data_IF_379393521128
#
_entry.id   IF_379393521128
#
_cell.length_a   1.000
_cell.length_b   1.000
_cell.length_c   1.000
_cell.angle_alpha   90.00
_cell.angle_beta   90.00
_cell.angle_gamma   90.00
#
_symmetry.space_group_name_H-M   'P 1'
#
loop_
_entity.id
_entity.type
_entity.pdbx_description
1 polymer ?
#
# COMPACT_ATOMS: atom_id res chain seq x y z
N UNK A 1 -28.41 39.80 15.37
CA UNK A 1 -28.28 38.53 15.60
C UNK A 1 -28.53 37.96 14.61
N UNK A 2 -27.96 38.04 13.16
CA UNK A 2 -27.98 36.67 11.66
C UNK A 2 -26.95 36.77 11.47
N UNK A 3 -25.76 36.94 12.11
CA UNK A 3 -24.21 36.90 11.34
C UNK A 3 -23.94 35.07 12.32
N UNK A 4 -24.28 34.16 12.64
CA UNK A 4 -24.01 33.28 12.41
C UNK A 4 -23.82 31.94 11.95
N UNK A 5 -25.06 32.23 11.04
CA UNK A 5 -25.45 30.73 9.68
C UNK A 5 -23.95 30.99 8.79
N UNK A 6 -23.73 32.43 8.57
CA UNK A 6 -22.97 32.29 7.65
C UNK A 6 -21.39 32.22 7.95
N UNK A 7 -20.90 32.64 9.43
CA UNK A 7 -20.04 32.23 9.92
C UNK A 7 -19.39 30.28 9.71
N UNK A 8 -20.72 30.02 9.99
CA UNK A 8 -20.47 28.35 10.18
C UNK A 8 -20.22 27.99 8.94
N UNK A 9 -21.16 28.35 7.38
CA UNK A 9 -20.83 27.82 6.16
C UNK A 9 -20.12 28.04 5.80
N UNK A 10 -18.99 29.43 6.02
CA UNK A 10 -18.11 29.63 5.56
C UNK A 10 -16.87 28.50 6.71
N UNK A 11 -17.01 28.35 7.66
CA UNK A 11 -15.77 27.28 8.45
C UNK A 11 -16.16 26.10 7.57
N UNK A 12 -17.69 25.51 7.36
CA UNK A 12 -17.90 24.11 7.02
C UNK A 12 -16.91 24.13 5.77
N UNK A 13 -17.03 24.97 4.78
CA UNK A 13 -16.69 25.36 3.36
C UNK A 13 -14.92 24.83 3.69
N UNK A 14 -14.75 25.51 4.38
CA UNK A 14 -13.15 25.50 4.18
C UNK A 14 -12.48 24.77 4.82
N UNK A 15 -13.13 23.40 6.06
CA UNK A 15 -12.71 22.22 6.88
C UNK A 15 -13.12 21.26 5.45
N UNK A 16 -13.82 21.48 4.42
CA UNK A 16 -14.14 20.56 3.38
C UNK A 16 -12.74 19.92 2.81
N UNK A 17 -11.73 21.47 2.22
CA UNK A 17 -10.79 21.76 1.54
C UNK A 17 -9.98 20.99 2.13
N UNK A 18 -9.75 21.64 3.67
CA UNK A 18 -8.83 21.19 4.51
C UNK A 18 -8.39 19.60 4.94
N UNK A 19 -10.25 18.96 5.25
CA UNK A 19 -10.33 17.56 5.08
C UNK A 19 -9.28 16.92 3.79
N UNK A 20 -10.17 17.15 2.62
CA UNK A 20 -9.29 16.57 1.13
C UNK A 20 -7.81 16.68 1.40
N UNK A 21 -7.32 17.90 1.53
CA UNK A 21 -5.70 17.75 1.24
C UNK A 21 -5.35 17.03 2.64
N UNK A 22 -5.33 17.07 3.44
CA UNK A 22 -5.31 16.23 4.99
C UNK A 22 -5.72 14.67 4.59
N UNK A 23 -6.35 14.40 3.96
CA UNK A 23 -6.92 12.85 3.06
C UNK A 23 -5.77 12.87 2.41
N UNK A 24 -5.49 13.39 1.14
CA UNK A 24 -4.56 13.23 0.61
C UNK A 24 -2.95 12.60 1.30
N UNK A 25 -2.85 13.76 2.28
CA UNK A 25 -1.54 13.66 2.71
C UNK A 25 -1.47 12.27 3.78
N UNK A 26 -2.23 11.87 4.48
CA UNK A 26 -2.12 10.61 4.84
C UNK A 26 -2.26 9.51 4.19
N UNK A 27 -2.66 9.67 2.96
CA UNK A 27 -2.85 8.33 1.90
C UNK A 27 -1.19 8.53 1.02
N UNK A 28 -0.48 9.45 1.43
CA UNK A 28 0.68 9.45 0.90
C UNK A 28 1.17 10.02 -0.42
N UNK A 29 0.03 10.56 -1.06
CA UNK A 29 0.22 11.75 -1.98
C UNK A 29 0.87 13.46 -1.63
N UNK A 30 1.25 13.51 -0.47
CA UNK A 30 1.72 14.67 -0.40
C UNK A 30 1.06 15.96 -0.09
N UNK A 31 1.95 16.84 -0.10
CA UNK A 31 1.50 18.20 0.40
C UNK A 31 2.03 19.02 -1.04
N UNK A 32 2.16 19.13 -2.00
CA UNK A 32 2.73 19.55 -2.46
C UNK A 32 1.91 21.13 -3.21
N UNK A 33 2.01 22.05 -3.66
CA UNK A 33 1.66 23.06 -3.96
C UNK A 33 0.83 22.36 -5.80
N UNK A 34 1.17 21.77 -6.22
CA UNK A 34 0.69 21.53 -7.68
C UNK A 34 -0.75 21.09 -7.34
N UNK A 35 -0.33 19.69 -6.08
CA UNK A 35 -1.41 18.92 -5.78
C UNK A 35 -2.76 19.78 -5.80
N UNK A 36 -2.32 20.96 -4.48
CA UNK A 36 -3.69 21.42 -3.91
C UNK A 36 -3.81 22.69 -5.18
N UNK A 37 -3.07 22.57 -5.91
CA UNK A 37 -4.15 23.79 -6.97
C UNK A 37 -5.07 22.95 -7.81
N UNK A 38 -4.58 21.89 -8.50
CA UNK A 38 -5.50 20.92 -8.84
C UNK A 38 -6.48 20.55 -8.54
N UNK A 39 -6.64 20.59 -6.68
CA UNK A 39 -7.43 20.48 -5.89
C UNK A 39 -8.48 21.39 -6.21
N UNK A 40 -8.27 23.18 -6.11
CA UNK A 40 -8.70 23.97 -5.80
C UNK A 40 -9.46 24.27 -7.48
N UNK A 41 -8.43 23.63 -8.13
CA UNK A 41 -9.21 23.95 -9.60
C UNK A 41 -10.23 23.09 -9.88
N UNK A 42 -10.21 21.07 -9.69
CA UNK A 42 -11.33 20.37 -9.66
C UNK A 42 -12.73 21.06 -8.88
N UNK A 43 -12.29 21.57 -8.02
CA UNK A 43 -13.36 22.04 -7.24
C UNK A 43 -14.24 22.97 -7.64
N UNK A 44 -13.69 24.27 -8.21
CA UNK A 44 -14.49 24.98 -9.02
C UNK A 44 -14.70 24.83 -10.35
N UNK A 45 -14.16 23.61 -10.77
CA UNK A 45 -15.03 23.56 -12.41
C UNK A 45 -16.43 23.18 -12.24
N UNK A 46 -16.98 23.42 -13.04
CA UNK A 46 -18.39 22.72 -13.58
C UNK A 46 -18.55 21.37 -13.27
N UNK A 47 -17.54 20.33 -13.43
CA UNK A 47 -17.90 19.05 -13.58
C UNK A 47 -17.83 18.53 -12.29
N UNK A 48 -18.77 17.31 -12.45
CA UNK A 48 -19.28 17.05 -11.17
C UNK A 48 -18.36 15.81 -10.53
N UNK A 49 -17.11 15.25 -11.33
CA UNK A 49 -16.40 14.48 -11.47
C UNK A 49 -14.92 15.31 -11.88
N UNK A 50 -13.62 15.31 -11.03
CA UNK A 50 -12.33 15.70 -11.63
C UNK A 50 -11.28 14.63 -11.15
N UNK A 51 -10.16 14.89 -11.89
CA UNK A 51 -9.39 14.08 -11.29
C UNK A 51 -7.80 14.40 -11.51
N UNK A 52 -7.05 13.94 -10.28
CA UNK A 52 -5.84 14.50 -10.25
C UNK A 52 -4.97 13.81 -10.13
N UNK A 53 -3.73 13.79 -10.89
CA UNK A 53 -2.53 13.06 -11.65
C UNK A 53 -1.55 13.39 -10.57
N UNK A 54 -0.53 12.57 -10.11
CA UNK A 54 0.15 12.47 -9.22
C UNK A 54 1.22 11.50 -9.78
N UNK A 55 2.75 11.48 -8.77
CA UNK A 55 3.57 10.53 -8.61
C UNK A 55 4.34 10.39 -7.75
N UNK A 56 4.76 8.91 -7.42
CA UNK A 56 5.97 8.48 -6.30
C UNK A 56 6.96 8.44 -6.92
N UNK A 57 8.36 8.44 -6.04
CA UNK A 57 9.55 7.59 -6.39
C UNK A 57 9.97 7.19 -5.10
N UNK A 58 8.68 6.53 -4.65
CA UNK A 58 9.03 5.55 -3.75
C UNK A 58 8.82 3.51 -4.28
N UNK A 59 8.75 3.50 -5.95
CA UNK A 59 8.82 2.46 -6.46
C UNK A 59 10.43 2.01 -6.27
N UNK A 60 10.58 0.58 -6.15
CA UNK A 60 11.27 -0.20 -6.68
C UNK A 60 12.77 0.51 -7.69
N UNK A 61 13.98 0.78 -7.89
CA UNK A 61 14.69 1.37 -9.14
C UNK A 61 14.41 0.66 -10.30
N UNK A 62 13.82 1.23 -11.51
CA UNK A 62 13.47 0.83 -12.64
C UNK A 62 11.83 0.94 -12.83
N UNK A 63 11.46 1.04 -12.08
CA UNK A 63 9.92 1.02 -11.52
C UNK A 63 9.25 2.59 -11.81
N UNK A 64 8.38 3.40 -12.34
CA UNK A 64 7.10 4.48 -11.84
C UNK A 64 6.37 4.11 -11.79
N UNK A 65 6.00 4.83 -10.42
CA UNK A 65 4.57 4.73 -10.07
C UNK A 65 3.90 5.95 -10.27
N UNK A 66 2.67 5.88 -11.39
CA UNK A 66 1.57 7.09 -11.38
C UNK A 66 0.49 6.92 -10.73
N UNK A 67 -0.28 7.92 -10.36
CA UNK A 67 -1.63 7.52 -9.85
C UNK A 67 -2.68 8.92 -10.27
N UNK A 68 -3.99 8.67 -10.35
CA UNK A 68 -4.81 8.91 -10.43
C UNK A 68 -5.57 9.29 -9.43
N UNK A 69 -5.93 10.42 -8.51
CA UNK A 69 -7.23 10.36 -7.71
C UNK A 69 -8.23 10.64 -8.26
N UNK A 70 -9.78 10.28 -7.90
CA UNK A 70 -10.44 10.46 -8.65
C UNK A 70 -12.04 11.03 -7.45
N UNK A 71 -12.21 12.12 -7.72
CA UNK A 71 -13.31 12.65 -7.02
C UNK A 71 -14.43 13.54 -7.37
N UNK A 72 -15.29 13.17 -6.64
CA UNK A 72 -16.89 12.86 -6.87
C UNK A 72 -17.65 13.99 -6.36
N UNK A 73 -18.66 15.36 -6.48
CA UNK A 73 -19.00 16.21 -6.17
C UNK A 73 -20.67 15.87 -6.08
N UNK A 74 -21.23 15.61 -4.76
CA UNK A 74 -22.45 15.26 -4.76
C UNK A 74 -23.37 16.95 -5.31
N UNK A 75 -24.63 16.06 -5.24
CA UNK A 75 -25.65 17.37 -5.24
C UNK A 75 -25.68 18.60 -3.78
N UNK A 76 -25.54 17.98 -2.84
CA UNK A 76 -25.60 18.70 -1.79
C UNK A 76 -24.39 19.65 -1.07
N UNK A 77 -23.90 19.62 -2.23
CA UNK A 77 -21.95 20.62 -2.19
C UNK A 77 -21.10 19.39 -1.26
N UNK A 78 -21.07 18.42 -1.32
CA UNK A 78 -19.90 17.32 -0.66
C UNK A 78 -18.73 17.22 -1.63
N UNK A 79 -17.67 17.40 -1.66
CA UNK A 79 -16.83 16.38 -1.90
C UNK A 79 -16.01 15.48 -1.60
N UNK A 80 -15.88 14.32 -2.71
CA UNK A 80 -15.42 13.31 -2.58
C UNK A 80 -13.99 12.55 -2.92
N UNK A 81 -12.85 12.21 -2.34
CA UNK A 81 -11.98 11.53 -2.99
C UNK A 81 -12.86 9.84 -2.58
N UNK A 82 -13.07 9.14 -3.86
CA UNK A 82 -13.62 8.28 -4.16
C UNK A 82 -13.00 6.83 -4.02
N UNK A 83 -11.89 7.09 -5.08
CA UNK A 83 -10.66 6.07 -5.54
C UNK A 83 -9.83 6.73 -5.83
N UNK A 84 -8.76 5.94 -5.98
CA UNK A 84 -7.75 5.94 -7.07
C UNK A 84 -6.93 5.24 -7.75
N UNK A 85 -6.67 4.99 -9.23
CA UNK A 85 -5.94 4.33 -9.45
C UNK A 85 -4.74 4.34 -9.89
N UNK A 86 -3.57 3.51 -9.42
CA UNK A 86 -2.03 3.01 -9.20
C UNK A 86 -2.21 2.70 -10.21
N UNK A 87 -0.77 2.77 -11.10
CA UNK A 87 0.04 2.34 -12.35
C UNK A 87 1.26 2.24 -12.21
N UNK A 88 1.87 0.80 -12.15
CA UNK A 88 3.22 0.41 -12.19
C UNK A 88 4.06 0.88 -13.73
N UNK A 89 4.63 0.94 -14.08
CA UNK A 89 5.63 0.67 -15.26
C UNK A 89 6.87 0.58 -15.06
N UNK A 90 7.03 -0.63 -15.79
CA UNK A 90 8.88 -0.93 -15.53
C UNK A 90 9.70 -0.41 -16.40
N UNK A 91 11.02 -1.18 -16.38
CA UNK A 91 12.04 -0.79 -17.24
C UNK A 91 11.76 -0.79 -18.58
N UNK A 92 10.71 -2.20 -18.94
CA UNK A 92 10.30 -2.71 -20.80
C UNK A 92 9.08 -2.06 -20.90
N UNK A 93 8.81 -0.91 -20.08
CA UNK A 93 7.63 -0.08 -20.25
C UNK A 93 6.25 -1.11 -20.25
N UNK A 94 6.16 -2.66 -19.59
CA UNK A 94 5.28 -3.07 -19.05
C UNK A 94 4.17 -2.33 -18.58
N UNK A 95 3.20 -2.28 -18.43
CA UNK A 95 2.29 -1.70 -16.90
C UNK A 95 1.10 -2.66 -16.56
N UNK A 96 1.26 -2.22 -15.10
CA UNK A 96 0.04 -3.09 -14.47
C UNK A 96 -0.42 -1.54 -13.79
N UNK A 97 -1.90 -2.24 -13.71
CA UNK A 97 -2.73 -0.63 -12.46
C UNK A 97 -4.15 -1.86 -11.71
N UNK A 98 -4.29 -1.01 -10.75
CA UNK A 98 -5.59 -1.49 -9.89
C UNK A 98 -6.26 -0.32 -9.19
N UNK A 99 -7.43 -0.37 -9.44
CA UNK A 99 -7.99 0.90 -8.34
C UNK A 99 -8.28 0.14 -7.23
N UNK A 100 -8.25 1.56 -6.63
CA UNK A 100 -8.24 1.55 -5.02
C UNK A 100 -9.04 2.15 -4.34
N UNK A 101 -10.55 1.57 -3.97
CA UNK A 101 -11.20 2.56 -3.35
C UNK A 101 -10.78 3.62 -1.99
N UNK A 102 -11.37 4.33 -1.74
CA UNK A 102 -11.17 5.00 -0.62
C UNK A 102 -12.47 5.17 -0.44
N UNK A 103 -12.40 4.19 1.24
CA UNK A 103 -13.94 4.51 2.18
C UNK A 103 -13.19 4.37 3.89
N UNK A 104 -13.73 4.80 4.73
CA UNK A 104 -13.22 5.02 6.04
C UNK A 104 -12.42 3.66 6.36
N UNK A 105 -12.57 2.62 5.94
CA UNK A 105 -11.94 1.45 6.39
C UNK A 105 -11.02 0.40 5.48
N UNK A 106 -9.75 0.09 5.61
CA UNK A 106 -9.44 -0.56 4.73
C UNK A 106 -8.30 0.26 3.43
N UNK A 107 -8.48 1.56 3.57
CA UNK A 107 -7.82 2.01 2.50
C UNK A 107 -6.42 2.20 2.56
N UNK A 108 -5.94 1.42 1.24
CA UNK A 108 -4.18 1.32 1.18
C UNK A 108 -3.71 2.82 0.82
N UNK A 109 -3.04 3.16 1.35
CA UNK A 109 -1.93 4.39 1.25
C UNK A 109 -1.36 4.30 -0.45
N UNK A 110 -0.49 5.05 -0.90
CA UNK A 110 0.08 5.22 -2.26
C UNK A 110 1.24 4.45 -2.00
N UNK A 111 2.16 4.33 -0.86
CA UNK A 111 3.15 3.18 -0.31
C UNK A 111 2.69 1.81 -0.67
N UNK A 112 1.56 1.35 0.28
CA UNK A 112 1.06 0.24 0.19
C UNK A 112 0.52 -0.26 -1.10
N UNK A 113 -0.23 0.62 -1.62
CA UNK A 113 -0.45 0.14 -3.46
C UNK A 113 0.69 0.33 -4.16
N UNK A 114 1.72 0.43 -4.05
CA UNK A 114 3.17 0.24 -4.81
C UNK A 114 3.47 -0.90 -3.95
N UNK A 115 3.83 -1.42 -2.92
CA UNK A 115 3.93 -2.94 -2.51
C UNK A 115 3.33 -3.73 -2.93
N UNK A 116 1.77 -3.80 -3.19
CA UNK A 116 0.94 -4.76 -3.83
C UNK A 116 1.27 -4.90 -5.04
N UNK A 117 1.31 -3.86 -5.85
CA UNK A 117 1.61 -3.78 -7.50
C UNK A 117 3.26 -4.63 -7.46
N UNK A 118 3.64 -4.24 -6.50
CA UNK A 118 5.44 -4.57 -6.49
C UNK A 118 5.47 -6.36 -6.37
N UNK A 119 4.03 -7.24 -5.92
CA UNK A 119 4.16 -8.66 -5.47
C UNK A 119 4.38 -8.48 -4.28
N UNK A 120 4.31 -7.47 -2.92
CA UNK A 120 4.48 -7.57 -1.08
C UNK A 120 2.87 -7.60 -1.16
N UNK A 121 3.09 -7.98 0.09
CA UNK A 121 1.66 -8.30 1.15
C UNK A 121 1.91 -6.96 2.04
N UNK A 122 0.23 -6.75 2.40
CA UNK A 122 -0.07 -5.77 3.56
C UNK A 122 -0.81 -6.21 4.20
N UNK A 123 -0.56 -5.77 5.55
CA UNK A 123 -1.86 -6.12 6.50
C UNK A 123 -2.56 -5.62 6.79
N UNK A 124 -3.99 -6.12 6.91
CA UNK A 124 -5.57 -4.90 7.04
C UNK A 124 -6.02 -5.66 7.73
N UNK A 125 -6.69 -4.59 8.24
CA UNK A 125 -7.62 -4.72 9.53
C UNK A 125 -9.41 -4.89 8.97
N UNK A 126 -10.29 -5.46 9.16
CA UNK A 126 -11.49 -5.59 8.90
C UNK A 126 -12.41 -5.92 9.52
N UNK A 127 -13.67 -5.81 9.11
CA UNK A 127 -14.65 -6.30 10.30
C UNK A 127 -15.35 -7.51 10.12
N UNK A 128 -14.88 -8.63 10.34
CA UNK A 128 -16.02 -9.58 10.32
C UNK A 128 -17.46 -9.26 10.63
N UNK A 129 -18.05 -9.81 9.97
CA UNK A 129 -19.76 -9.83 10.06
C UNK A 129 -20.32 -10.87 10.71
N UNK A 130 -19.23 -12.30 10.67
CA UNK A 130 -19.76 -13.10 11.42
C UNK A 130 -19.69 -13.32 12.62
N UNK A 131 -18.47 -12.76 12.91
CA UNK A 131 -17.78 -12.74 14.61
C UNK A 131 -18.18 -11.23 15.20
N UNK A 132 -18.67 -10.51 14.18
CA UNK A 132 -18.53 -8.98 14.93
C UNK A 132 -17.84 -8.27 15.52
N UNK A 133 -16.24 -9.16 14.91
CA UNK A 133 -15.15 -8.44 15.33
C UNK A 133 -14.28 -8.22 14.28
N UNK A 134 -13.11 -6.83 14.88
CA UNK A 134 -12.24 -6.44 13.68
C UNK A 134 -11.60 -7.52 13.88
N UNK A 135 -11.01 -8.14 12.98
CA UNK A 135 -10.16 -8.91 12.15
C UNK A 135 -8.91 -8.51 11.36
N UNK A 136 -7.93 -9.10 11.68
CA UNK A 136 -6.52 -8.95 10.94
C UNK A 136 -6.63 -10.10 9.32
N UNK A 137 -5.59 -9.50 8.59
CA UNK A 137 -5.22 -10.31 7.69
C UNK A 137 -4.22 -9.75 7.15
N UNK A 138 -3.19 -10.60 6.30
CA UNK A 138 -2.28 -10.14 5.05
C UNK A 138 -3.05 -10.23 3.63
N UNK A 139 -2.64 -9.98 2.75
CA UNK A 139 -3.33 -9.83 1.76
C UNK A 139 -1.96 -9.65 0.46
N UNK A 140 -2.33 -9.91 -0.97
CA UNK A 140 -1.46 -9.40 -1.68
C UNK A 140 -2.24 -9.82 -3.04
N UNK A 141 -1.62 -9.22 -4.06
CA UNK A 141 -2.48 -9.35 -5.46
C UNK A 141 -2.16 -11.29 -6.04
N UNK A 142 -2.80 -12.23 -6.25
CA UNK A 142 -2.80 -13.05 -6.74
C UNK A 142 -2.91 -12.83 -8.59
N UNK A 143 -1.68 -12.69 -9.01
CA UNK A 143 -1.57 -12.13 -10.54
C UNK A 143 -1.55 -13.42 -11.35
N UNK A 144 -2.13 -14.64 -11.14
CA UNK A 144 -2.16 -15.57 -11.85
C UNK A 144 -3.78 -15.67 -11.87
N UNK A 145 -4.76 -15.17 -11.15
CA UNK A 145 -6.05 -15.18 -11.39
C UNK A 145 -6.86 -13.98 -12.15
N UNK A 146 -7.52 -14.49 -13.19
CA UNK A 146 -8.49 -13.39 -13.97
C UNK A 146 -8.74 -12.06 -13.55
N UNK A 147 -8.18 -10.75 -13.67
CA UNK A 147 -8.62 -9.85 -13.63
C UNK A 147 -10.39 -9.50 -13.52
N UNK A 148 -10.95 -8.53 -12.51
CA UNK A 148 -12.23 -8.54 -12.33
C UNK A 148 -12.56 -8.09 -13.75
N UNK A 149 -13.96 -7.71 -14.20
CA UNK A 149 -14.55 -6.81 -15.12
C UNK A 149 -14.22 -5.36 -15.25
N UNK A 150 -13.76 -4.91 -13.85
CA UNK A 150 -13.24 -3.66 -14.11
C UNK A 150 -11.76 -3.28 -13.78
N UNK A 151 -11.14 -4.59 -14.22
CA UNK A 151 -9.73 -4.51 -14.75
C UNK A 151 -9.01 -5.16 -13.00
N UNK A 152 -9.56 -4.65 -12.42
CA UNK A 152 -8.93 -5.07 -10.65
C UNK A 152 -8.27 -6.60 -10.53
N UNK A 153 -6.75 -6.56 -9.68
CA UNK A 153 -6.54 -8.01 -9.59
C UNK A 153 -7.67 -8.66 -8.38
N UNK A 154 -7.37 -9.60 -8.69
CA UNK A 154 -7.74 -10.93 -7.52
C UNK A 154 -6.99 -10.37 -5.78
N UNK A 155 -7.57 -10.69 -4.81
CA UNK A 155 -6.65 -10.61 -3.83
C UNK A 155 -6.31 -12.14 -3.35
N UNK A 156 -5.20 -12.47 -2.49
CA UNK A 156 -4.89 -13.38 -2.45
C UNK A 156 -4.57 -13.33 -0.54
N UNK A 157 -5.72 -14.01 0.10
CA UNK A 157 -5.85 -13.28 1.80
C UNK A 157 -5.22 -14.30 2.46
N UNK A 158 -4.33 -14.21 3.37
CA UNK A 158 -3.75 -14.69 4.82
C UNK A 158 -4.77 -14.20 5.87
N UNK A 159 -5.44 -14.81 6.20
CA UNK A 159 -6.42 -14.94 7.58
C UNK A 159 -5.96 -15.16 9.01
N UNK A 160 -6.20 -14.58 10.32
CA UNK A 160 -5.67 -14.84 11.38
C UNK A 160 -5.35 -16.83 11.75
N UNK A 161 -6.11 -17.27 11.24
CA UNK A 161 -5.80 -18.88 11.51
C UNK A 161 -4.71 -19.49 10.38
N UNK A 162 -4.24 -18.50 9.56
CA UNK A 162 -3.15 -18.96 8.34
C UNK A 162 -2.41 -19.22 9.51
N UNK A 163 -1.68 -18.14 10.85
CA UNK A 163 -0.79 -18.03 11.47
C UNK A 163 0.35 -16.83 11.17
N UNK A 164 0.47 -16.00 10.31
CA UNK A 164 1.43 -15.32 10.29
C UNK A 164 1.45 -14.34 11.37
N UNK A 165 2.52 -14.43 11.88
CA UNK A 165 2.88 -13.82 13.26
C UNK A 165 3.92 -13.29 12.88
N UNK A 166 4.13 -11.60 12.79
CA UNK A 166 5.15 -11.00 12.07
C UNK A 166 6.14 -10.83 13.19
N UNK A 167 5.58 -10.82 14.54
CA UNK A 167 6.41 -10.96 15.82
C UNK A 167 7.53 -11.25 16.30
N UNK A 168 7.08 -12.77 16.22
CA UNK A 168 7.91 -14.40 16.35
C UNK A 168 8.41 -14.69 15.12
N UNK A 169 7.99 -13.90 13.60
CA UNK A 169 8.81 -14.32 12.45
C UNK A 169 10.26 -13.76 12.61
N UNK A 170 9.96 -12.67 12.95
CA UNK A 170 11.66 -11.13 13.58
C UNK A 170 11.96 -12.01 14.58
N UNK A 171 11.58 -12.11 15.35
CA UNK A 171 12.49 -13.00 16.43
C UNK A 171 13.01 -13.93 16.23
N UNK A 172 12.40 -15.21 15.36
CA UNK A 172 13.02 -16.39 14.81
C UNK A 172 14.19 -16.04 13.46
N UNK A 173 13.95 -14.65 13.14
CA UNK A 173 15.19 -14.52 11.83
C UNK A 173 16.62 -13.85 11.90
N UNK A 174 17.00 -13.70 13.36
CA UNK A 174 18.77 -13.51 13.99
C UNK A 174 18.79 -12.09 13.45
N UNK A 175 17.67 -10.99 13.53
CA UNK A 175 17.71 -10.22 13.34
C UNK A 175 18.35 -8.98 14.55
N UNK A 176 19.29 -8.16 14.44
CA UNK A 176 19.71 -7.32 15.12
C UNK A 176 19.36 -5.74 15.40
N UNK A 177 18.72 -5.47 16.84
CA UNK A 177 18.25 -4.22 16.56
C UNK A 177 18.97 -3.84 17.95
N UNK A 178 19.66 -2.27 17.66
CA UNK A 178 20.41 -1.41 18.77
C UNK A 178 19.42 -1.29 19.74
N UNK A 179 18.24 -1.11 19.47
CA UNK A 179 17.18 -0.85 20.66
C UNK A 179 16.35 -0.80 20.31
N UNK A 180 15.34 -1.47 21.33
CA UNK A 180 14.06 -2.08 21.61
C UNK A 180 12.86 -1.28 20.33
N UNK A 181 12.51 -0.08 20.41
CA UNK A 181 12.13 0.62 19.39
C UNK A 181 12.15 0.27 18.30
N UNK A 182 13.40 0.20 17.49
CA UNK A 182 13.76 -0.34 16.10
C UNK A 182 12.97 -1.59 15.72
N UNK A 183 12.91 -2.47 16.57
CA UNK A 183 12.02 -4.17 16.45
C UNK A 183 10.74 -3.69 16.06
N UNK A 184 10.42 -3.16 17.30
CA UNK A 184 8.68 -3.04 16.89
C UNK A 184 8.62 -1.97 15.45
N UNK A 185 9.29 -0.88 15.29
CA UNK A 185 9.00 -0.30 14.12
C UNK A 185 9.38 -1.19 12.48
N UNK A 186 10.43 -2.04 12.52
CA UNK A 186 10.59 -3.03 11.47
C UNK A 186 9.01 -3.77 11.64
N UNK A 187 8.51 -4.42 12.41
CA UNK A 187 7.56 -5.00 12.47
C UNK A 187 6.36 -4.45 11.50
N UNK A 188 6.41 -3.09 11.97
CA UNK A 188 5.25 -2.71 12.13
C UNK A 188 5.64 -1.71 9.92
N UNK A 189 6.81 -1.62 9.61
CA UNK A 189 7.19 -1.61 8.59
C UNK A 189 6.96 -2.86 7.35
N UNK A 190 7.33 -3.92 7.86
CA UNK A 190 7.39 -5.19 7.25
C UNK A 190 5.71 -5.59 7.11
N UNK A 191 4.65 -5.54 7.89
CA UNK A 191 3.56 -5.49 7.80
C UNK A 191 2.80 -4.20 6.94
N UNK A 192 3.16 -3.82 6.55
CA UNK A 192 2.68 -2.32 5.40
C UNK A 192 3.27 -2.67 4.02
N UNK A 193 4.18 -3.59 4.34
CA UNK A 193 4.76 -4.29 2.96
C UNK A 193 5.80 -3.31 2.47
N UNK A 194 6.95 -2.83 3.08
CA UNK A 194 7.82 -2.13 2.97
C UNK A 194 8.84 -3.17 3.12
N UNK A 195 9.84 -2.98 1.93
CA UNK A 195 11.36 -3.43 2.05
C UNK A 195 12.01 -2.84 3.27
N UNK A 196 12.79 -3.34 3.91
CA UNK A 196 13.17 -2.52 5.37
C UNK A 196 15.16 -2.88 5.49
N UNK A 197 15.52 -2.49 5.92
CA UNK A 197 16.84 -2.68 6.21
C UNK A 197 16.90 -3.05 7.43
N UNK A 198 18.00 -4.26 7.00
CA UNK A 198 18.07 -5.01 8.70
C UNK A 198 19.93 -5.29 8.91
N UNK A 199 20.01 -5.37 9.82
CA UNK A 199 20.88 -5.93 10.38
C UNK A 199 20.90 -7.51 10.87
N UNK A 200 21.87 -8.63 10.62
CA UNK A 200 21.12 -10.14 11.05
C UNK A 200 22.99 -10.56 10.79
N UNK A 201 22.99 -11.75 12.05
CA UNK A 201 23.98 -12.26 12.32
C UNK A 201 24.29 -13.83 10.64
N UNK A 202 25.41 -14.02 10.30
CA UNK A 202 25.67 -14.78 9.23
C UNK A 202 27.28 -15.08 9.50
N UNK A 203 27.41 -16.34 9.78
CA UNK A 203 28.81 -17.30 10.38
C UNK A 203 29.49 -16.31 10.91
N UNK A 204 29.55 -15.59 11.76
CA UNK A 204 30.45 -14.84 12.71
C UNK A 204 30.60 -13.48 12.24
N UNK A 205 29.67 -13.13 11.14
CA UNK A 205 29.35 -12.05 11.13
C UNK A 205 28.55 -10.98 10.92
N UNK A 206 28.30 -9.43 11.21
CA UNK A 206 26.90 -8.93 11.06
C UNK A 206 26.72 -8.55 9.60
N UNK A 207 25.79 -8.67 9.12
CA UNK A 207 25.50 -8.20 7.77
C UNK A 207 24.49 -7.51 7.66
N UNK A 208 24.75 -6.20 6.60
CA UNK A 208 23.80 -5.07 6.27
C UNK A 208 23.02 -5.45 5.80
N UNK A 209 21.92 -5.44 5.70
CA UNK A 209 20.96 -6.10 4.24
C UNK A 209 19.24 -5.48 4.15
N UNK A 210 18.60 -6.34 3.73
CA UNK A 210 16.94 -6.09 3.59
C UNK A 210 16.26 -7.32 3.97
N UNK A 211 15.20 -6.76 4.16
CA UNK A 211 13.87 -7.61 4.45
C UNK A 211 12.75 -7.92 4.25
N UNK A 212 12.06 -8.19 3.42
CA UNK A 212 10.60 -8.36 3.34
C UNK A 212 9.74 -9.07 4.17
N UNK A 213 8.45 -9.12 4.23
CA UNK A 213 7.40 -10.13 4.95
C UNK A 213 7.05 -11.42 3.76
N UNK A 214 7.27 -12.49 4.25
CA UNK A 214 6.56 -13.21 3.16
C UNK A 214 5.36 -14.05 4.00
N UNK A 215 4.34 -13.80 4.10
CA UNK A 215 3.25 -14.70 4.48
C UNK A 215 3.03 -15.45 4.04
N UNK A 216 3.02 -16.09 3.00
CA UNK A 216 2.86 -17.72 2.75
C UNK A 216 4.10 -18.57 3.02
N UNK A 217 5.09 -18.12 3.73
CA UNK A 217 5.86 -19.25 4.31
C UNK A 217 6.10 -18.56 5.48
N UNK A 218 5.58 -17.86 6.08
CA UNK A 218 5.64 -17.67 7.25
C UNK A 218 7.08 -16.98 7.81
N UNK A 219 7.45 -16.47 7.05
CA UNK A 219 9.16 -15.63 7.12
C UNK A 219 9.49 -14.56 7.10
N UNK A 220 10.85 -14.18 6.79
CA UNK A 220 11.00 -12.76 6.35
C UNK A 220 12.09 -13.80 4.98
N UNK A 221 11.83 -12.91 4.13
CA UNK A 221 12.44 -12.92 2.72
C UNK A 221 14.08 -12.14 3.25
N UNK A 222 15.25 -12.66 3.14
CA UNK A 222 16.18 -11.81 3.62
C UNK A 222 17.50 -11.35 1.81
N UNK A 223 17.63 -10.00 1.88
CA UNK A 223 18.33 -9.81 0.98
C UNK A 223 19.70 -9.15 1.04
N UNK A 224 20.98 -9.11 0.30
CA UNK A 224 21.86 -8.64 0.94
C UNK A 224 22.10 -6.73 0.05
N UNK A 225 22.78 -5.83 0.58
CA UNK A 225 22.99 -4.95 0.36
C UNK A 225 22.71 -4.46 -1.67
N UNK A 226 23.00 -5.26 -1.97
CA UNK A 226 22.71 -4.92 -3.66
C UNK A 226 21.45 -5.93 -4.13
N UNK A 227 20.33 -6.35 -3.29
CA UNK A 227 19.46 -6.48 -3.40
C UNK A 227 19.16 -7.86 -3.77
N UNK A 228 20.29 -8.80 -3.58
CA UNK A 228 20.46 -10.20 -4.03
C UNK A 228 20.02 -10.74 -2.78
N UNK A 229 19.06 -12.47 -3.37
CA UNK A 229 18.44 -12.66 -2.15
C UNK A 229 19.72 -13.75 -1.42
N UNK A 230 19.94 -13.43 -0.03
CA UNK A 230 20.45 -14.44 0.51
C UNK A 230 20.26 -16.20 0.22
N UNK A 231 20.64 -16.84 0.25
CA UNK A 231 20.63 -18.41 -0.50
C UNK A 231 20.47 -18.36 -1.39
N UNK A 232 20.06 -17.82 -2.34
CA UNK A 232 20.11 -17.54 -3.80
C UNK A 232 20.46 -17.57 -4.51
N UNK A 233 21.02 -16.61 -4.07
CA UNK A 233 21.90 -15.32 -5.37
C UNK A 233 21.01 -15.03 -5.96
N UNK A 234 19.57 -14.51 -6.17
CA UNK A 234 18.63 -14.17 -7.02
C UNK A 234 18.47 -12.49 -6.40
N UNK A 235 18.92 -11.77 -7.02
CA UNK A 235 18.20 -10.21 -7.05
C UNK A 235 16.72 -9.83 -6.42
N UNK A 236 16.20 -8.80 -5.73
CA UNK A 236 15.11 -8.80 -5.51
C UNK A 236 14.66 -8.05 -6.54
N UNK A 237 13.23 -9.52 -6.83
CA UNK A 237 12.34 -9.32 -8.52
C UNK A 237 11.71 -8.07 -8.18
N UNK A 238 11.89 -7.03 -9.55
CA UNK A 238 10.81 -6.29 -9.92
C UNK A 238 9.74 -6.83 -10.71
N UNK A 239 8.67 -6.35 -10.99
CA UNK A 239 7.62 -6.41 -11.47
C UNK A 239 7.32 -8.09 -12.48
N UNK A 240 8.47 -7.93 -13.60
CA UNK A 240 8.29 -9.00 -13.94
C UNK A 240 8.22 -10.23 -13.82
N UNK A 241 9.89 -10.31 -12.65
CA UNK A 241 10.00 -11.56 -12.32
C UNK A 241 9.46 -12.17 -11.13
N UNK A 242 8.91 -11.22 -10.61
CA UNK A 242 7.97 -11.91 -9.48
C UNK A 242 6.88 -12.36 -10.00
N UNK A 243 6.72 -11.31 -11.23
CA UNK A 243 5.37 -12.23 -12.17
C UNK A 243 5.04 -13.45 -12.36
N UNK A 244 6.42 -14.25 -12.72
CA UNK A 244 6.22 -15.72 -13.06
C UNK A 244 7.05 -16.48 -12.23
N UNK A 245 7.08 -16.22 -10.70
CA UNK A 245 7.74 -16.81 -9.55
C UNK A 245 6.55 -17.06 -8.72
N UNK A 246 6.30 -15.96 -8.27
CA UNK A 246 5.12 -15.50 -7.56
C UNK A 246 3.65 -15.71 -7.92
N UNK A 247 3.38 -16.45 -9.15
CA UNK A 247 2.33 -16.99 -9.95
C UNK A 247 2.06 -18.29 -9.33
N UNK A 248 3.36 -19.13 -9.99
CA UNK A 248 2.97 -20.83 -9.35
C UNK A 248 2.98 -21.12 -7.63
N UNK A 249 3.69 -20.05 -6.87
CA UNK A 249 3.43 -20.36 -5.67
C UNK A 249 2.44 -19.50 -4.41
N UNK A 250 2.15 -18.49 -5.51
CA UNK A 250 -0.02 -17.94 -5.00
C UNK A 250 -0.84 -19.10 -4.95
N UNK A 251 -0.83 -20.06 -6.37
CA UNK A 251 -1.66 -20.73 -6.78
C UNK A 251 -2.06 -22.03 -5.65
N UNK A 252 -0.69 -22.59 -4.84
CA UNK A 252 -0.65 -23.85 -4.30
C UNK A 252 -1.30 -23.44 -3.13
N UNK A 253 -1.52 -22.23 -2.31
CA UNK A 253 -1.86 -21.91 -0.70
C UNK A 253 -2.97 -20.41 -0.74
N UNK A 254 -3.36 -20.25 -2.01
CA UNK A 254 -4.81 -18.98 -2.36
C UNK A 254 -5.80 -19.82 -1.04
N UNK A 255 -6.10 -18.86 -0.34
CA UNK A 255 -7.57 -18.42 0.22
C UNK A 255 -8.42 -17.77 -0.58
N UNK A 256 -9.20 -18.18 -1.03
CA UNK A 256 -10.19 -17.30 -1.46
C UNK A 256 -11.41 -16.78 -0.83
N UNK A 257 -11.49 -15.62 -0.78
CA UNK A 257 -12.59 -14.52 -0.26
C UNK A 257 -13.88 -15.75 -0.46
#
# INVERSE_FOLDING_TARGET
NNQTPNIMETQKEFDQVEYLKNQMKYLGFGEGEKLHKDLEKGINSKNQQFEIKTTSDKALPGNKADFTLKFNKTDSGGIFLNSYNAKLTNEKNEEISHNFPVNRENTFTAKEAINLLEGRSVKIEFHNPKSDQQETAFVQFNFDEPKTEKGNYMFQNFYKNYGVETDKIVEKSNLIFDKPEYKENTIKSLEKGNIVKVKFEQVDKIVEGKAILDPQNRNLKLYDSDMNRINTNKPLEGIEQDNKHEKSNVKEQSIKR
#
